data_IF_794560276954
#
_entry.id   IF_794560276954
#
_cell.length_a   1.000
_cell.length_b   1.000
_cell.length_c   1.000
_cell.angle_alpha   90.00
_cell.angle_beta   90.00
_cell.angle_gamma   90.00
#
_symmetry.space_group_name_H-M   'P 1'
#
loop_
_entity.id
_entity.type
_entity.pdbx_description
1 polymer ?
#
# COMPACT_ATOMS: atom_id res chain seq x y z
N UNK A 1 4.20 -1.03 -6.62
CA UNK A 1 6.43 -0.84 -6.04
C UNK A 1 6.83 -2.35 -6.10
N UNK A 2 8.20 -1.48 -6.89
CA UNK A 2 9.07 -2.12 -7.25
C UNK A 2 10.27 -2.40 -6.31
N UNK A 3 10.33 -3.11 -5.47
CA UNK A 3 11.10 -2.86 -4.11
C UNK A 3 12.34 -3.71 -3.95
N UNK A 4 13.53 -3.47 -3.12
CA UNK A 4 14.32 -4.30 -2.73
C UNK A 4 13.57 -5.94 -1.84
N UNK A 5 13.98 -7.00 -2.97
CA UNK A 5 13.48 -8.27 -2.68
C UNK A 5 13.61 -9.01 -1.32
N UNK A 6 14.67 -8.03 -0.63
CA UNK A 6 14.79 -8.50 0.92
C UNK A 6 14.06 -7.78 1.47
N UNK A 7 13.03 -7.15 1.94
CA UNK A 7 12.38 -6.06 2.61
C UNK A 7 11.65 -7.18 3.47
N UNK A 8 11.07 -6.86 4.06
CA UNK A 8 10.46 -7.68 4.97
C UNK A 8 8.95 -6.93 5.34
N UNK A 9 7.73 -7.97 5.63
CA UNK A 9 6.63 -6.65 6.06
C UNK A 9 7.13 -6.69 7.55
N UNK A 10 6.46 -5.23 8.00
CA UNK A 10 6.26 -4.94 9.24
C UNK A 10 5.02 -5.56 9.71
N UNK A 11 3.72 -5.44 8.86
CA UNK A 11 2.46 -6.21 8.80
C UNK A 11 3.11 -7.20 9.26
N UNK A 12 2.27 -8.25 10.57
CA UNK A 12 2.68 -9.24 10.58
C UNK A 12 1.43 -9.74 11.86
N UNK A 13 1.24 -10.96 12.29
CA UNK A 13 0.21 -11.36 13.39
C UNK A 13 0.18 -10.50 14.72
N UNK A 14 1.48 -10.89 15.16
CA UNK A 14 2.49 -10.23 16.22
C UNK A 14 2.38 -8.67 16.39
N UNK A 15 1.86 -8.04 15.20
CA UNK A 15 2.04 -6.53 14.94
C UNK A 15 1.04 -6.14 14.16
N UNK A 16 -0.09 -6.49 14.89
CA UNK A 16 -1.34 -5.47 13.73
C UNK A 16 -1.38 -4.34 13.81
N UNK A 17 -0.74 -3.99 14.91
CA UNK A 17 -0.62 -1.88 14.52
C UNK A 17 -0.59 -1.34 13.64
N UNK A 18 0.30 -1.98 12.81
CA UNK A 18 0.22 -1.52 11.56
C UNK A 18 -0.07 -2.37 10.46
N UNK A 19 -0.67 -3.46 10.70
CA UNK A 19 -1.85 -3.72 9.24
C UNK A 19 -3.28 -2.82 9.34
N UNK A 20 -3.57 -3.05 8.12
CA UNK A 20 -4.81 -2.49 8.12
C UNK A 20 -5.96 -3.51 8.56
N UNK A 21 -7.14 -2.74 9.14
CA UNK A 21 -8.31 -3.84 9.40
C UNK A 21 -8.50 -4.58 9.04
N UNK A 22 -8.57 -4.90 7.84
CA UNK A 22 -9.05 -5.75 6.63
C UNK A 22 -8.68 -5.71 5.48
N UNK A 23 -8.11 -6.49 4.78
CA UNK A 23 -7.88 -6.48 3.18
C UNK A 23 -9.45 -6.88 2.68
N UNK A 24 -9.60 -6.48 1.53
CA UNK A 24 -11.18 -6.54 0.01
C UNK A 24 -10.19 -7.09 -0.66
N UNK A 25 -10.56 -9.22 -0.91
CA UNK A 25 -10.31 -9.59 -2.39
C UNK A 25 -11.00 -8.52 -3.52
N UNK A 26 -10.16 -9.22 -4.60
CA UNK A 26 -11.11 -8.87 -6.28
C UNK A 26 -12.65 -9.01 -6.18
N UNK A 27 -12.90 -10.10 -5.34
CA UNK A 27 -14.23 -10.32 -5.39
C UNK A 27 -15.24 -9.76 -4.08
N UNK A 28 -14.63 -8.59 -3.81
CA UNK A 28 -15.23 -8.11 -2.52
C UNK A 28 -15.04 -8.72 -1.14
N UNK A 29 -14.79 -9.87 -1.23
CA UNK A 29 -14.94 -10.52 0.51
C UNK A 29 -13.70 -9.67 1.43
N UNK A 30 -14.28 -9.64 2.33
CA UNK A 30 -13.28 -9.02 3.54
C UNK A 30 -12.76 -9.81 4.57
N UNK A 31 -10.99 -9.39 4.64
CA UNK A 31 -10.90 -10.60 6.01
C UNK A 31 -10.43 -9.76 6.74
N UNK A 32 -10.60 -9.59 8.29
CA UNK A 32 -9.98 -8.98 9.19
C UNK A 32 -8.36 -9.52 9.90
N UNK A 33 -7.30 -8.65 10.02
CA UNK A 33 -6.32 -8.95 10.61
C UNK A 33 -6.00 -9.54 11.51
N UNK A 34 -7.32 -9.79 11.98
CA UNK A 34 -7.48 -10.89 13.41
C UNK A 34 -7.78 -12.32 13.05
N UNK A 35 -8.07 -12.35 11.79
CA UNK A 35 -7.91 -13.79 11.27
C UNK A 35 -6.81 -14.05 10.64
N UNK A 36 -5.60 -14.69 11.49
CA UNK A 36 -4.30 -15.18 10.93
C UNK A 36 -4.01 -16.33 9.93
N UNK A 37 -4.98 -17.18 9.66
CA UNK A 37 -5.44 -18.06 8.58
C UNK A 37 -5.42 -17.58 7.12
N UNK A 38 -6.17 -16.40 6.68
CA UNK A 38 -6.49 -15.81 5.65
C UNK A 38 -6.15 -14.59 5.50
N UNK A 39 -5.47 -13.62 6.57
CA UNK A 39 -5.44 -12.40 6.01
C UNK A 39 -3.96 -11.96 5.68
N UNK A 40 -3.78 -11.99 4.38
CA UNK A 40 -2.12 -11.44 3.46
C UNK A 40 -1.61 -10.53 4.13
N UNK A 41 -1.29 -10.90 5.19
CA UNK A 41 0.36 -10.33 6.39
C UNK A 41 1.21 -9.71 4.79
N UNK A 42 1.57 -10.89 4.40
CA UNK A 42 3.13 -10.41 3.32
C UNK A 42 2.55 -9.41 2.18
N UNK A 43 1.24 -9.09 1.92
CA UNK A 43 0.96 -8.43 1.21
C UNK A 43 1.16 -6.91 1.22
N UNK A 44 1.48 -6.35 3.04
CA UNK A 44 1.22 -5.18 2.98
C UNK A 44 2.68 -4.89 3.94
N UNK A 45 3.44 -3.66 3.17
CA UNK A 45 4.60 -3.70 4.40
C UNK A 45 4.15 -3.02 5.43
N UNK A 46 3.51 -1.86 6.00
CA UNK A 46 3.11 -0.69 6.85
C UNK A 46 2.05 0.19 6.54
N UNK A 47 0.80 -0.11 7.70
CA UNK A 47 0.04 0.84 7.58
C UNK A 47 0.02 1.69 9.04
N UNK A 48 -0.52 3.04 8.42
CA UNK A 48 -0.36 3.90 9.70
C UNK A 48 -2.01 4.87 9.29
N UNK A 49 -2.49 4.99 10.45
CA UNK A 49 -3.74 6.38 10.48
C UNK A 49 -3.71 7.14 10.49
N UNK A 50 -4.85 8.36 10.11
CA UNK A 50 -4.22 9.38 10.11
C UNK A 50 -4.81 10.18 11.78
N UNK A 51 -3.82 10.72 12.67
CA UNK A 51 -3.96 11.35 13.98
C UNK A 51 -5.51 12.43 13.92
N UNK A 52 -5.78 12.43 13.06
CA UNK A 52 -7.37 13.28 13.47
C UNK A 52 -8.53 12.12 13.23
N UNK A 53 -8.36 10.62 13.25
CA UNK A 53 -9.54 9.30 13.13
C UNK A 53 -10.22 9.42 14.95
N UNK A 54 -10.99 9.54 14.90
CA UNK A 54 -11.99 9.19 16.32
C UNK A 54 -12.25 8.01 17.06
N UNK A 55 -12.08 7.19 15.94
CA UNK A 55 -12.65 5.92 15.98
C UNK A 55 -11.82 4.67 15.39
N UNK A 56 -10.63 5.16 15.62
CA UNK A 56 -9.58 4.41 15.06
C UNK A 56 -9.74 2.90 15.75
N UNK A 57 -9.21 1.63 15.08
CA UNK A 57 -9.57 0.45 16.22
C UNK A 57 -7.95 0.09 16.51
N UNK A 58 -8.14 -0.07 17.38
CA UNK A 58 -7.14 -0.87 18.26
C UNK A 58 -6.80 -2.55 17.64
N UNK A 59 -5.48 -2.41 17.63
CA UNK A 59 -4.64 -1.48 17.96
C UNK A 59 -3.99 -0.76 16.58
N UNK A 60 -3.33 0.52 16.53
CA UNK A 60 -3.23 0.95 15.78
C UNK A 60 -1.88 2.12 15.91
N UNK A 61 -1.21 2.71 14.92
CA UNK A 61 -0.39 2.91 15.22
C UNK A 61 -0.69 4.30 14.16
N UNK A 62 -0.42 5.83 14.62
CA UNK A 62 -0.87 7.07 13.88
C UNK A 62 0.40 7.44 13.02
N UNK A 63 0.26 7.74 12.24
CA UNK A 63 1.41 8.47 10.62
C UNK A 63 1.87 9.37 11.86
N UNK A 64 3.12 9.72 11.23
CA UNK A 64 4.20 10.68 12.17
C UNK A 64 3.80 12.08 11.40
N UNK A 65 3.19 12.78 12.03
CA UNK A 65 3.54 14.47 12.13
C UNK A 65 3.79 15.52 11.44
N UNK A 66 5.76 14.60 11.16
CA UNK A 66 6.81 15.45 10.97
C UNK A 66 6.74 15.78 9.62
N UNK A 67 6.55 14.52 9.00
CA UNK A 67 6.66 14.44 7.33
C UNK A 67 5.15 15.10 7.01
N UNK A 68 4.07 15.31 7.08
CA UNK A 68 2.98 16.16 6.42
C UNK A 68 2.21 16.95 7.92
N UNK A 69 1.80 18.61 7.74
CA UNK A 69 1.00 19.18 8.48
C UNK A 69 -0.26 19.02 8.37
N UNK A 70 -0.61 18.18 7.86
CA UNK A 70 -2.41 17.56 7.58
C UNK A 70 -2.16 15.97 8.36
N UNK A 71 -3.39 15.89 8.52
CA UNK A 71 -3.64 14.36 8.89
C UNK A 71 -3.08 13.61 7.98
N UNK A 72 -2.19 12.79 7.63
CA UNK A 72 -1.93 11.48 6.81
C UNK A 72 -2.39 10.27 6.92
N UNK A 73 -2.58 9.96 6.03
CA UNK A 73 -2.49 8.26 6.22
C UNK A 73 -1.99 6.94 5.17
N UNK A 74 -1.29 6.40 5.27
CA UNK A 74 -0.38 5.63 4.45
C UNK A 74 -0.49 4.39 4.57
N UNK A 75 -0.74 3.82 3.40
CA UNK A 75 -0.55 2.21 3.41
C UNK A 75 0.07 2.09 2.22
N UNK A 76 1.39 1.54 2.81
CA UNK A 76 2.12 0.63 2.05
C UNK A 76 2.15 -0.55 1.49
N UNK A 77 2.51 -1.32 0.47
CA UNK A 77 1.71 -2.37 -0.19
C UNK A 77 3.42 -3.19 -0.89
N UNK A 78 3.46 -4.34 -0.20
CA UNK A 78 4.86 -5.30 -0.91
C UNK A 78 4.68 -6.52 -2.29
N UNK A 79 5.33 -6.91 -2.78
CA UNK A 79 4.92 -7.71 -4.26
C UNK A 79 4.22 -9.13 -3.08
N UNK A 80 2.41 -9.37 -4.12
CA UNK A 80 2.49 -10.20 -3.68
C UNK A 80 0.92 -10.64 -4.47
N UNK A 81 0.87 -12.53 -4.62
CA UNK A 81 -0.06 -12.81 -5.80
C UNK A 81 -1.78 -11.88 -5.06
N UNK A 82 -1.52 -11.84 -4.16
CA UNK A 82 -3.31 -10.67 -4.29
C UNK A 82 -3.20 -9.41 -4.78
N UNK A 83 -2.10 -9.08 -5.13
CA UNK A 83 -1.92 -8.03 -6.43
C UNK A 83 -2.15 -8.32 -7.29
N UNK A 84 -1.56 -8.99 -7.67
CA UNK A 84 -1.96 -10.02 -9.10
C UNK A 84 -2.57 -9.82 -10.09
N UNK A 85 -3.97 -9.95 -10.12
CA UNK A 85 -4.99 -9.19 -10.85
C UNK A 85 -5.38 -7.92 -10.68
N UNK A 86 -4.34 -7.11 -10.25
CA UNK A 86 -4.56 -5.32 -10.23
C UNK A 86 -3.13 -4.95 -11.25
N UNK A 87 -2.64 -5.89 -11.97
CA UNK A 87 -1.15 -5.90 -12.41
C UNK A 87 0.36 -5.60 -11.85
N UNK A 88 -0.22 -5.73 -10.33
CA UNK A 88 1.14 -5.55 -9.31
C UNK A 88 2.39 -6.67 -9.28
N UNK A 89 3.38 -6.48 -8.85
CA UNK A 89 4.13 -8.09 -8.95
C UNK A 89 3.41 -8.46 -8.26
N UNK A 90 3.72 -10.11 -8.20
CA UNK A 90 3.16 -10.95 -7.49
C UNK A 90 4.00 -11.60 -6.71
N UNK A 91 5.09 -11.28 -7.10
CA UNK A 91 6.57 -12.06 -6.28
C UNK A 91 7.70 -10.67 -6.57
N UNK A 92 8.32 -10.84 -4.95
CA UNK A 92 9.22 -10.02 -4.32
C UNK A 92 10.36 -10.19 -5.76
N UNK A 93 11.28 -8.97 -5.87
CA UNK A 93 12.02 -8.84 -6.87
C UNK A 93 11.67 -8.80 -8.44
N UNK A 94 10.48 -8.91 -8.89
CA UNK A 94 9.94 -8.90 -10.48
C UNK A 94 9.89 -7.49 -10.51
N UNK A 95 10.40 -7.03 -11.43
CA UNK A 95 10.97 -5.32 -12.29
C UNK A 95 12.42 -5.01 -11.58
N UNK A 96 12.81 -5.51 -10.48
CA UNK A 96 14.21 -5.05 -10.02
C UNK A 96 15.48 -5.17 -11.02
N UNK A 97 16.21 -4.78 -10.89
CA UNK A 97 17.83 -4.52 -11.55
C UNK A 97 17.95 -6.27 -12.05
N UNK A 98 17.91 -5.30 -13.59
CA UNK A 98 17.59 -7.22 -14.60
C UNK A 98 16.69 -7.69 -15.35
N UNK A 99 15.17 -7.01 -15.02
CA UNK A 99 14.29 -7.49 -15.06
C UNK A 99 13.32 -6.51 -15.96
N UNK A 100 13.66 -6.19 -17.01
CA UNK A 100 12.95 -5.23 -18.05
C UNK A 100 11.86 -5.17 -18.21
N UNK A 101 10.55 -5.99 -17.37
CA UNK A 101 9.10 -5.94 -17.78
C UNK A 101 8.90 -4.96 -17.91
N UNK A 102 7.52 -4.64 -18.70
CA UNK A 102 6.67 -3.66 -18.62
C UNK A 102 5.27 -3.73 -18.04
N UNK A 103 4.66 -3.24 -16.72
CA UNK A 103 3.53 -3.10 -16.03
C UNK A 103 2.25 -2.24 -16.77
N UNK A 104 1.24 -3.14 -16.54
CA UNK A 104 0.09 -2.25 -17.05
C UNK A 104 -0.64 -2.91 -15.36
N UNK A 105 -1.02 -1.32 -14.78
CA UNK A 105 -1.29 -1.15 -13.27
C UNK A 105 -3.02 -0.98 -13.57
N UNK A 106 -3.75 -1.39 -12.74
CA UNK A 106 -5.53 -1.27 -12.79
C UNK A 106 -5.29 -0.56 -11.34
N UNK A 107 -4.62 0.72 -11.27
CA UNK A 107 -4.42 1.86 -9.96
C UNK A 107 -5.83 1.83 -9.37
N UNK A 108 -6.70 2.51 -10.18
CA UNK A 108 -8.31 2.29 -10.00
C UNK A 108 -8.81 1.59 -8.97
N UNK A 109 -8.79 0.48 -9.73
CA UNK A 109 -9.31 -1.05 -9.05
C UNK A 109 -8.87 -1.31 -8.03
N UNK A 110 -7.08 -1.04 -7.56
CA UNK A 110 -6.72 -1.29 -6.14
C UNK A 110 -7.26 -0.29 -5.47
N UNK A 111 -7.17 0.85 -5.62
CA UNK A 111 -7.66 1.76 -4.85
C UNK A 111 -9.32 1.53 -4.02
N UNK A 112 -9.75 1.04 -4.72
CA UNK A 112 -11.31 0.83 -4.58
C UNK A 112 -10.87 -0.43 -3.74
N UNK A 113 -9.55 -1.43 -3.49
CA UNK A 113 -10.10 -2.57 -2.62
C UNK A 113 -9.35 -2.21 -1.49
N UNK A 114 -8.10 -1.13 -1.20
CA UNK A 114 -7.61 -0.45 -0.42
C UNK A 114 -8.29 -0.18 0.89
N UNK A 115 -7.91 -0.59 1.91
CA UNK A 115 -8.32 0.46 3.33
C UNK A 115 -8.07 1.24 3.29
N UNK A 116 -9.04 3.22 4.00
CA UNK A 116 -8.63 3.86 4.20
C UNK A 116 -9.48 4.62 5.04
N UNK A 117 -9.16 5.11 6.02
CA UNK A 117 -10.11 5.22 7.33
C UNK A 117 -11.03 6.12 6.70
N UNK A 118 -12.41 6.18 7.06
CA UNK A 118 -13.57 7.11 7.03
C UNK A 118 -14.18 6.68 8.79
N UNK A 119 -14.60 7.71 9.67
CA UNK A 119 -15.49 7.84 11.06
C UNK A 119 -16.77 6.92 10.61
N UNK A 120 -16.83 6.09 12.00
CA UNK A 120 -18.40 4.98 11.12
C UNK A 120 -19.64 6.28 11.81
N UNK A 121 -20.00 6.12 10.85
CA UNK A 121 -21.77 7.20 10.56
C UNK A 121 -21.61 7.97 9.82
N UNK A 122 -20.21 8.56 9.57
CA UNK A 122 -19.94 9.74 8.32
C UNK A 122 -20.59 9.68 7.29
N UNK A 123 -21.04 10.39 6.40
CA UNK A 123 -21.41 10.32 5.25
C UNK A 123 -20.05 9.55 4.21
N UNK A 124 -20.21 8.59 3.27
CA UNK A 124 -19.43 8.36 2.44
C UNK A 124 -18.55 9.55 1.85
N UNK A 125 -17.48 9.27 1.64
CA UNK A 125 -16.18 10.42 1.43
C UNK A 125 -16.52 10.14 -0.40
N UNK A 126 -16.03 11.23 -1.17
CA UNK A 126 -15.90 11.01 -2.72
C UNK A 126 -14.47 11.40 -2.57
N UNK A 127 -13.25 9.89 -2.49
CA UNK A 127 -11.68 9.86 -3.08
C UNK A 127 -11.76 10.52 -4.40
N UNK A 128 -10.47 11.21 -4.67
CA UNK A 128 -10.56 11.83 -5.74
C UNK A 128 -8.65 11.64 -5.91
N UNK A 129 -8.40 11.57 -7.00
CA UNK A 129 -7.29 11.15 -7.26
C UNK A 129 -6.40 12.39 -8.05
N UNK A 130 -5.43 13.08 -7.10
CA UNK A 130 -5.22 14.25 -7.61
C UNK A 130 -3.76 14.08 -8.34
N UNK A 131 -2.59 13.43 -7.90
CA UNK A 131 -1.16 13.41 -8.43
C UNK A 131 -1.22 12.14 -8.40
N UNK A 132 -0.22 11.19 -9.70
CA UNK A 132 0.42 9.97 -9.72
C UNK A 132 1.35 10.44 -9.47
N UNK A 133 2.57 10.24 -8.19
CA UNK A 133 3.72 10.43 -8.10
C UNK A 133 4.66 8.83 -8.37
N UNK A 134 5.64 9.20 -9.15
CA UNK A 134 6.82 7.80 -9.46
C UNK A 134 8.07 8.32 -9.29
N UNK A 135 8.68 7.65 -8.07
CA UNK A 135 9.84 7.68 -8.14
C UNK A 135 10.62 6.49 -6.73
N UNK A 136 11.94 6.93 -6.57
CA UNK A 136 12.29 5.95 -5.58
C UNK A 136 12.56 6.73 -4.06
N UNK A 137 11.37 6.42 -3.33
CA UNK A 137 11.96 6.88 -1.78
C UNK A 137 13.11 6.22 -1.34
N UNK A 138 14.02 6.96 -0.87
CA UNK A 138 15.81 6.24 -0.23
C UNK A 138 15.43 7.11 1.00
N UNK A 139 15.71 5.75 1.97
CA UNK A 139 15.74 5.87 3.40
C UNK A 139 17.43 6.46 3.70
N UNK A 140 17.19 7.40 4.27
CA UNK A 140 18.40 8.24 4.94
C UNK A 140 19.72 7.40 5.80
N UNK A 141 20.36 6.86 5.10
CA UNK A 141 21.69 5.60 5.34
C UNK A 141 22.85 6.35 4.77
N UNK A 142 24.25 6.75 5.32
CA UNK A 142 24.85 6.96 4.28
C UNK A 142 25.40 6.04 2.96
N UNK A 143 26.09 6.57 2.06
CA UNK A 143 26.07 5.83 0.62
C UNK A 143 25.58 4.97 0.26
N UNK A 144 24.18 5.57 0.19
CA UNK A 144 23.39 4.95 -0.65
C UNK A 144 23.17 5.72 -1.74
N UNK A 145 23.56 4.25 -2.82
CA UNK A 145 23.38 4.42 -4.46
C UNK A 145 21.80 3.91 -5.15
N UNK A 146 20.74 4.57 -5.85
CA UNK A 146 19.68 4.32 -6.38
C UNK A 146 19.70 4.20 -7.72
N UNK A 147 19.90 3.33 -8.88
CA UNK A 147 19.68 3.59 -9.95
C UNK A 147 18.16 2.87 -10.49
N UNK A 148 17.49 3.84 -11.48
CA UNK A 148 15.99 3.60 -11.83
C UNK A 148 15.64 4.05 -13.34
N UNK A 149 15.35 3.41 -14.04
CA UNK A 149 14.91 3.81 -15.23
C UNK A 149 13.23 3.39 -15.35
N UNK A 150 12.73 4.42 -15.84
CA UNK A 150 11.09 4.25 -16.30
C UNK A 150 10.91 4.81 -17.77
N UNK A 151 10.59 3.84 -19.00
CA UNK A 151 9.98 4.38 -20.18
C UNK A 151 8.98 4.27 -19.85
N UNK A 152 8.26 4.30 -21.24
CA UNK A 152 6.59 4.49 -21.91
C UNK A 152 5.87 4.23 -21.05
N UNK A 153 5.85 5.07 -20.47
CA UNK A 153 5.26 5.75 -18.92
C UNK A 153 3.62 6.39 -19.25
N UNK A 154 2.50 5.72 -19.29
CA UNK A 154 1.30 5.82 -19.98
C UNK A 154 0.25 5.80 -18.76
N UNK A 155 -0.72 7.24 -18.73
CA UNK A 155 -1.64 7.06 -17.88
C UNK A 155 -3.38 6.97 -18.72
N UNK A 156 -3.39 6.41 -18.58
CA UNK A 156 -5.06 5.31 -19.91
C UNK A 156 -6.24 5.89 -18.52
N UNK A 157 -6.73 6.83 -18.60
CA UNK A 157 -7.95 7.06 -18.06
C UNK A 157 -9.40 6.75 -18.62
N UNK A 158 -10.02 5.43 -18.44
CA UNK A 158 -11.14 5.03 -19.23
C UNK A 158 -12.51 6.11 -19.60
N UNK A 159 -13.29 6.25 -20.54
CA UNK A 159 -14.47 6.72 -20.45
C UNK A 159 -15.40 6.69 -19.61
#
# INVERSE_FOLDING_TARGET
>A
MIINPNISSWCHPDHLGVCPPYHTFPNGARVHRNDTARFPYAAYHFYCSPGNGKYLEFPYTLCDPYSNPQPQEIMQILPNPVWGEYGYPPTPGEGWIGDPRTWELDVGRLSQSLYFYQDPGTPPVRRKWMSIDLGTEIFKDPDQVAEWTVSDFDILVPK
#
